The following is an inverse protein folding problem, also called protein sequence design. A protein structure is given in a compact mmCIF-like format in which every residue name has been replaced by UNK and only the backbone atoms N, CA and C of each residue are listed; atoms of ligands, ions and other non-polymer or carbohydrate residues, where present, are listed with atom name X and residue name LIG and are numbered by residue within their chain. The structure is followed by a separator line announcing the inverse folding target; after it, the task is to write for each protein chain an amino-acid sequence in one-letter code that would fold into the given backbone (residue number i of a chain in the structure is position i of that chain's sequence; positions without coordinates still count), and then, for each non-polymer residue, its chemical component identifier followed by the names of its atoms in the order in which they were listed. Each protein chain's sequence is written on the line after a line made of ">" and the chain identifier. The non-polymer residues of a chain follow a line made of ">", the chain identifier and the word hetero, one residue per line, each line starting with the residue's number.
data_IF_864089052926
#
_entry.id   IF_864089052926
#
_cell.length_a   1.000
_cell.length_b   1.000
_cell.length_c   1.000
_cell.angle_alpha   90.00
_cell.angle_beta   90.00
_cell.angle_gamma   90.00
#
_symmetry.space_group_name_H-M   'P 1'
#
loop_
_entity.id
_entity.type
_entity.pdbx_description
1 polymer ?
#
# COMPACT_ATOMS: atom_id res chain seq x y z
N UNK A 1 -6.45 -8.30 -15.40
CA UNK A 1 -6.71 -8.12 -14.23
C UNK A 1 -7.94 -7.26 -13.87
N UNK A 2 -8.96 -7.81 -13.27
CA UNK A 2 -10.45 -6.75 -12.72
C UNK A 2 -9.96 -6.07 -11.82
N UNK A 3 -10.95 -4.52 -12.93
CA UNK A 3 -10.46 -3.31 -12.35
C UNK A 3 -12.22 -3.12 -11.69
N UNK A 4 -11.42 -1.80 -10.75
CA UNK A 4 -12.50 -1.35 -9.67
C UNK A 4 -12.63 -0.10 -9.53
N UNK A 5 -13.76 1.08 -9.07
CA UNK A 5 -13.40 2.03 -9.16
C UNK A 5 -13.43 2.41 -7.53
N UNK A 6 -11.94 2.66 -7.29
CA UNK A 6 -11.32 3.35 -5.84
C UNK A 6 -12.04 4.21 -5.07
N UNK A 7 -13.03 3.38 -4.27
CA UNK A 7 -14.08 5.10 -3.76
C UNK A 7 -14.83 5.96 -4.52
N UNK A 8 -14.60 7.07 -4.00
CA UNK A 8 -15.06 8.37 -4.41
C UNK A 8 -13.87 9.23 -5.40
N UNK A 9 -13.09 8.95 -5.72
CA UNK A 9 -11.75 9.27 -6.54
C UNK A 9 -12.47 8.88 -8.15
N UNK A 10 -13.63 8.18 -8.41
CA UNK A 10 -13.58 7.68 -9.86
C UNK A 10 -12.78 7.37 -10.43
N UNK A 11 -11.18 7.09 -9.88
CA UNK A 11 -10.11 5.83 -10.82
C UNK A 11 -10.63 4.42 -10.74
N UNK A 12 -10.61 4.36 -12.34
CA UNK A 12 -10.75 2.68 -12.41
C UNK A 12 -9.40 2.03 -11.99
N UNK A 13 -8.90 1.38 -11.27
CA UNK A 13 -7.72 0.86 -10.83
C UNK A 13 -8.07 -0.92 -11.04
N UNK A 14 -7.14 -1.57 -11.01
CA UNK A 14 -6.60 -2.70 -11.12
C UNK A 14 -6.75 -3.09 -9.78
N UNK A 15 -7.38 -4.23 -9.32
CA UNK A 15 -7.37 -4.73 -7.61
C UNK A 15 -6.05 -5.06 -7.59
N UNK A 16 -4.76 -5.03 -8.31
CA UNK A 16 -3.99 -5.32 -7.45
C UNK A 16 -3.06 -3.86 -7.83
N UNK A 17 -1.94 -3.68 -7.21
CA UNK A 17 -1.40 -2.53 -7.71
C UNK A 17 0.02 -2.57 -7.38
N UNK A 18 1.10 -2.17 -8.13
CA UNK A 18 2.66 -2.12 -8.38
C UNK A 18 3.40 -1.46 -7.36
N UNK A 19 3.99 -1.74 -6.22
CA UNK A 19 4.19 -1.35 -5.13
C UNK A 19 5.95 -0.85 -5.42
N UNK A 20 5.95 0.09 -5.35
CA UNK A 20 7.71 0.65 -6.17
C UNK A 20 8.61 -0.07 -5.21
N UNK A 21 8.16 -0.63 -4.63
CA UNK A 21 9.58 -1.49 -3.66
C UNK A 21 9.68 -2.86 -4.47
N UNK A 22 9.25 -2.88 -5.41
CA UNK A 22 9.54 -4.37 -6.66
C UNK A 22 10.71 -3.61 -6.89
N UNK A 23 10.56 -2.50 -7.20
CA UNK A 23 12.07 -1.94 -8.37
C UNK A 23 13.26 -1.37 -7.47
N UNK A 24 13.09 -1.52 -5.81
CA UNK A 24 13.94 -0.57 -5.23
C UNK A 24 15.14 -1.66 -5.15
N UNK A 25 16.69 -1.24 -5.19
CA UNK A 25 17.72 -1.89 -5.99
C UNK A 25 17.76 -3.11 -6.72
N UNK A 26 16.33 -2.95 -8.03
CA UNK A 26 17.20 -3.79 -9.31
C UNK A 26 18.06 -3.10 -9.89
N UNK A 27 18.36 -3.93 -10.75
CA UNK A 27 19.51 -3.51 -12.12
C UNK A 27 17.68 -2.29 -12.63
N UNK A 28 17.91 -1.96 -13.93
CA UNK A 28 17.22 -1.28 -14.46
C UNK A 28 16.23 -1.65 -15.42
N UNK A 29 16.95 -2.68 -16.08
CA UNK A 29 16.53 -3.49 -16.89
C UNK A 29 15.47 -4.83 -16.33
N UNK A 30 15.94 -5.29 -15.12
CA UNK A 30 15.24 -5.76 -14.13
C UNK A 30 13.41 -4.61 -14.31
N UNK A 31 13.53 -3.27 -13.54
CA UNK A 31 12.44 -2.39 -13.32
C UNK A 31 12.05 -2.49 -14.17
N UNK A 32 12.37 -2.51 -15.34
CA UNK A 32 11.99 -2.01 -17.16
C UNK A 32 10.77 -3.41 -17.38
N UNK A 33 12.02 -4.13 -16.95
CA UNK A 33 10.88 -5.58 -17.47
C UNK A 33 9.18 -5.99 -16.64
N UNK A 34 9.68 -5.69 -15.36
CA UNK A 34 8.68 -6.13 -14.17
C UNK A 34 7.64 -5.19 -14.27
N UNK A 35 8.14 -3.54 -14.77
CA UNK A 35 6.97 -2.59 -15.22
C UNK A 35 6.40 -2.94 -16.91
N UNK A 36 6.73 -3.18 -17.77
CA UNK A 36 6.41 -4.26 -18.70
C UNK A 36 5.45 -5.32 -18.73
N UNK A 37 5.52 -6.13 -17.71
CA UNK A 37 5.27 -7.26 -17.33
C UNK A 37 3.55 -7.00 -16.95
N UNK A 38 4.16 -5.69 -15.69
CA UNK A 38 2.94 -5.44 -15.42
C UNK A 38 1.62 -4.89 -16.06
N UNK A 39 2.04 -4.28 -16.63
CA UNK A 39 1.26 -3.57 -17.96
C UNK A 39 0.50 -4.43 -18.86
N UNK A 40 1.42 -5.29 -18.96
CA UNK A 40 1.04 -6.65 -20.28
C UNK A 40 -0.29 -7.52 -19.43
N UNK A 41 -0.25 -7.39 -17.83
CA UNK A 41 -1.21 -8.07 -16.84
C UNK A 41 -2.36 -7.27 -16.99
N UNK A 42 -2.67 -6.16 -17.25
CA UNK A 42 -3.22 -4.86 -16.79
C UNK A 42 -3.41 -4.11 -15.93
N UNK A 43 -2.14 -3.75 -15.13
CA UNK A 43 -1.90 -3.25 -13.77
C UNK A 43 -1.86 -1.82 -14.62
N UNK A 44 -2.97 -1.06 -13.93
CA UNK A 44 -2.76 0.91 -14.37
C UNK A 44 -2.39 1.41 -12.86
N UNK A 45 -2.19 1.10 -11.50
CA UNK A 45 -1.77 1.63 -10.68
C UNK A 45 -1.11 1.35 -10.20
N UNK A 46 0.38 2.24 -10.20
CA UNK A 46 1.78 2.08 -9.84
C UNK A 46 1.98 3.09 -8.27
N UNK A 47 2.39 2.26 -7.23
CA UNK A 47 2.33 3.33 -5.87
C UNK A 47 4.24 3.31 -5.70
N UNK A 48 4.49 4.66 -5.50
CA UNK A 48 6.25 4.63 -4.62
C UNK A 48 6.14 5.85 -3.54
N UNK A 49 7.16 5.94 -3.20
CA UNK A 49 7.41 6.76 -1.79
C UNK A 49 8.98 7.16 -2.10
N UNK A 50 9.13 8.42 -1.53
CA UNK A 50 10.36 8.90 -1.56
C UNK A 50 12.02 8.13 -0.65
N UNK A 51 11.06 7.74 0.37
CA UNK A 51 11.22 6.25 1.33
C UNK A 51 11.88 5.23 0.74
N UNK A 52 11.74 4.90 -0.56
CA UNK A 52 11.63 3.58 -1.08
C UNK A 52 13.15 3.23 -1.80
N UNK A 53 14.26 4.22 -0.93
CA UNK A 53 15.39 4.05 -1.94
C UNK A 53 15.68 4.78 -2.78
N UNK A 54 16.07 4.18 -4.12
CA UNK A 54 15.87 4.45 -5.88
C UNK A 54 15.06 4.04 -6.56
N UNK A 55 13.83 3.52 -6.02
CA UNK A 55 12.61 2.98 -6.50
C UNK A 55 12.08 4.30 -6.90
N UNK A 56 11.85 5.69 -7.06
CA UNK A 56 11.19 6.86 -7.84
C UNK A 56 12.32 6.80 -8.54
N UNK A 57 13.15 6.59 -8.95
CA UNK A 57 14.35 6.32 -10.17
C UNK A 57 14.06 5.87 -10.74
N UNK A 58 14.14 4.28 -10.53
CA UNK A 58 13.81 3.09 -11.38
C UNK A 58 12.54 3.06 -12.02
N UNK A 59 11.84 3.78 -11.23
CA UNK A 59 10.01 3.58 -11.89
C UNK A 59 9.95 4.21 -12.62
N UNK A 60 10.30 6.21 -12.54
CA UNK A 60 10.30 7.02 -13.33
C UNK A 60 10.92 6.58 -14.82
N UNK A 61 12.06 5.83 -15.15
CA UNK A 61 12.20 5.45 -16.44
C UNK A 61 11.44 4.25 -16.79
N UNK A 62 11.23 3.11 -16.15
CA UNK A 62 10.53 2.26 -16.98
C UNK A 62 8.80 3.11 -16.88
N UNK A 63 8.03 3.38 -16.24
CA UNK A 63 7.21 4.36 -16.38
C UNK A 63 7.36 5.18 -17.71
N UNK A 64 8.46 5.81 -18.34
CA UNK A 64 8.32 6.57 -19.54
C UNK A 64 7.24 6.49 -20.21
N UNK A 65 7.42 5.01 -21.09
CA UNK A 65 6.27 4.65 -22.47
C UNK A 65 4.74 4.58 -21.88
N UNK A 66 4.47 4.50 -20.33
CA UNK A 66 3.04 4.12 -20.12
C UNK A 66 2.65 5.44 -19.28
N UNK A 67 2.95 6.35 -18.90
CA UNK A 67 2.96 7.22 -18.41
C UNK A 67 1.53 7.62 -18.45
N UNK A 68 1.02 7.76 -20.07
CA UNK A 68 -0.42 8.35 -19.72
C UNK A 68 -1.41 7.80 -19.64
N UNK A 69 -0.76 6.32 -19.65
CA UNK A 69 -1.86 4.98 -19.13
C UNK A 69 -2.46 4.37 -18.16
N UNK A 70 -1.69 5.18 -17.24
CA UNK A 70 -1.45 4.61 -15.78
C UNK A 70 -1.92 5.66 -14.92
N UNK A 71 -1.97 5.28 -13.65
CA UNK A 71 -2.34 6.23 -12.61
C UNK A 71 -0.85 5.67 -11.60
N UNK A 72 -0.71 6.96 -10.84
CA UNK A 72 1.01 7.38 -10.34
C UNK A 72 0.63 7.83 -8.83
N UNK A 73 0.57 6.84 -7.89
CA UNK A 73 0.57 7.53 -6.39
C UNK A 73 2.07 7.85 -6.01
N UNK A 74 2.31 8.88 -5.19
CA UNK A 74 3.66 8.68 -4.65
C UNK A 74 2.84 9.18 -2.76
N UNK A 75 3.90 9.58 -1.95
CA UNK A 75 3.61 9.78 -0.74
C UNK A 75 4.89 10.90 -0.58
N UNK A 76 4.60 11.70 1.39
CA UNK A 76 5.61 12.24 1.79
C UNK A 76 5.34 11.83 3.22
N UNK A 77 7.11 11.61 3.77
CA UNK A 77 6.98 11.61 4.98
C UNK A 77 7.24 12.50 5.94
N UNK A 78 7.27 13.79 5.13
CA UNK A 78 7.87 15.27 5.81
C UNK A 78 6.46 15.32 6.36
N UNK A 79 6.26 16.68 7.18
CA UNK A 79 5.22 16.93 8.36
C UNK A 79 5.05 18.34 7.96
N UNK A 80 5.99 18.94 7.72
CA UNK A 80 5.65 20.39 7.44
C UNK A 80 5.93 20.85 5.73
N UNK A 81 5.09 22.11 5.68
CA UNK A 81 5.02 22.60 4.41
C UNK A 81 5.82 22.07 3.06
N UNK A 82 7.42 23.48 4.04
CA UNK A 82 8.52 23.74 3.06
C UNK A 82 9.36 22.08 2.73
N UNK A 83 9.25 21.64 3.85
CA UNK A 83 10.18 20.00 3.42
C UNK A 83 9.16 18.95 2.24
N UNK A 84 8.15 19.20 3.08
CA UNK A 84 7.07 18.19 1.90
C UNK A 84 7.22 18.65 0.46
N UNK A 85 7.10 20.29 0.22
CA UNK A 85 6.93 20.54 -1.46
C UNK A 85 8.27 20.79 -1.75
N UNK A 86 9.48 20.48 -0.99
CA UNK A 86 10.60 20.14 -1.57
C UNK A 86 11.02 18.65 -1.93
N UNK A 87 10.63 17.62 -1.28
CA UNK A 87 10.24 16.38 -1.33
C UNK A 87 9.28 16.26 -2.88
N UNK A 88 7.82 16.70 -2.28
CA UNK A 88 7.30 16.43 -4.00
C UNK A 88 8.20 16.97 -5.22
N UNK A 89 8.72 18.02 -5.14
CA UNK A 89 9.00 18.75 -6.45
C UNK A 89 10.34 17.79 -7.09
N UNK A 90 10.80 17.02 -5.91
CA UNK A 90 12.07 16.31 -6.59
C UNK A 90 11.12 14.50 -6.77
N UNK A 91 10.09 14.24 -6.42
CA UNK A 91 9.55 13.12 -6.67
C UNK A 91 8.86 13.42 -8.32
N UNK A 92 8.80 14.72 -8.58
CA UNK A 92 7.67 14.69 -9.73
C UNK A 92 9.00 14.77 -10.90
N UNK A 93 10.07 15.41 -10.27
CA UNK A 93 11.60 15.19 -11.59
C UNK A 93 12.04 14.09 -11.92
N UNK A 94 11.99 12.75 -10.70
CA UNK A 94 12.41 11.58 -10.65
C UNK A 94 11.24 10.51 -11.28
N UNK A 95 10.67 10.81 -10.89
CA UNK A 95 9.54 9.89 -11.87
C UNK A 95 8.65 10.49 -13.35
N UNK A 96 9.28 11.73 -13.79
CA UNK A 96 9.39 12.01 -15.20
C UNK A 96 7.54 12.49 -15.11
N UNK A 97 7.12 13.05 -14.28
CA UNK A 97 5.74 13.77 -13.77
C UNK A 97 5.29 15.10 -13.59
N UNK A 98 3.68 15.36 -14.06
CA UNK A 98 3.78 17.02 -13.71
C UNK A 98 2.65 17.16 -13.01
N UNK A 99 2.46 15.56 -12.89
CA UNK A 99 1.06 15.43 -11.54
C UNK A 99 0.95 14.07 -10.91
N UNK A 100 0.44 13.98 -9.64
CA UNK A 100 0.37 12.48 -9.39
C UNK A 100 -1.35 12.83 -9.13
N UNK A 101 -1.80 11.03 -9.77
CA UNK A 101 -2.97 10.85 -8.82
C UNK A 101 -3.58 10.89 -8.32
N UNK A 102 -2.64 10.40 -7.55
CA UNK A 102 -3.38 10.09 -6.00
C UNK A 102 -1.55 10.51 -5.04
N UNK A 103 -1.97 11.61 -4.02
CA UNK A 103 -0.85 11.56 -3.17
C UNK A 103 -0.85 11.63 -1.47
N UNK A 104 -0.31 10.87 -0.61
CA UNK A 104 -0.84 10.46 0.63
C UNK A 104 0.51 11.08 1.68
N UNK A 105 -0.27 11.29 2.56
CA UNK A 105 1.02 11.92 3.75
C UNK A 105 0.91 10.10 4.50
N UNK A 106 2.43 9.69 4.17
CA UNK A 106 3.33 8.65 4.29
C UNK A 106 3.70 8.57 5.66
N UNK A 107 2.74 6.94 6.06
CA UNK A 107 3.02 6.29 7.68
C UNK A 107 2.69 6.98 8.59
N UNK A 108 1.99 8.47 8.80
CA UNK A 108 0.89 8.91 9.71
C UNK A 108 0.62 7.97 10.48
N UNK A 109 1.24 7.68 11.67
CA UNK A 109 0.58 6.77 12.93
C UNK A 109 1.00 7.15 14.04
N UNK A 110 1.04 8.57 14.22
CA UNK A 110 1.57 8.89 15.64
C UNK A 110 0.43 10.51 16.11
N UNK A 111 0.49 10.67 17.43
CA UNK A 111 -0.53 11.82 17.67
C UNK A 111 0.18 13.39 16.86
N UNK A 112 1.69 12.87 17.66
CA UNK A 112 2.74 14.05 17.13
C UNK A 112 2.50 14.16 15.83
N UNK A 113 2.82 13.33 14.75
CA UNK A 113 2.73 13.26 13.53
C UNK A 113 1.40 14.51 12.93
N UNK A 114 0.76 13.80 13.57
CA UNK A 114 -1.17 14.42 12.94
C UNK A 114 -0.76 16.30 13.83
N UNK A 115 -1.00 16.38 14.75
CA UNK A 115 -0.84 17.46 15.27
C UNK A 115 -0.01 18.65 14.71
N UNK A 116 1.08 17.72 14.66
CA UNK A 116 2.41 18.76 13.15
C UNK A 116 2.06 18.71 12.07
N UNK A 117 1.07 17.47 11.23
CA UNK A 117 0.65 17.84 10.01
C UNK A 117 -0.30 18.96 9.28
N UNK A 118 -1.17 18.53 10.50
CA UNK A 118 -2.29 20.05 11.02
C UNK A 118 -1.77 21.50 10.91
N UNK A 119 -0.79 21.87 11.59
CA UNK A 119 -0.17 22.89 12.26
C UNK A 119 -0.51 24.04 11.25
N UNK A 120 -0.31 25.53 11.53
CA UNK A 120 0.13 25.95 10.29
C UNK A 120 0.98 26.29 9.11
N UNK A 121 1.85 25.29 9.56
CA UNK A 121 2.92 25.44 9.28
C UNK A 121 3.37 23.48 8.96
N UNK A 122 2.52 23.15 8.63
CA UNK A 122 1.90 22.00 8.53
C UNK A 122 2.27 20.94 7.28
N UNK A 123 2.29 20.01 6.79
CA UNK A 123 1.62 19.50 5.65
C UNK A 123 0.75 19.93 4.64
N UNK A 124 -0.62 19.83 5.71
CA UNK A 124 -1.82 19.69 5.46
C UNK A 124 -1.80 21.32 4.26
N UNK A 125 -1.09 22.58 4.67
CA UNK A 125 -1.18 23.70 4.04
C UNK A 125 -0.29 23.07 2.38
N UNK A 126 0.30 22.96 2.28
CA UNK A 126 1.38 22.44 1.26
C UNK A 126 0.38 21.46 0.15
N UNK A 127 -0.45 20.34 0.77
CA UNK A 127 -0.59 19.65 -0.24
C UNK A 127 -2.21 19.76 -0.86
N UNK A 128 -2.89 20.69 0.34
CA UNK A 128 -4.00 21.48 -0.76
C UNK A 128 -3.74 22.67 -1.31
N UNK A 129 -2.67 23.75 -1.05
CA UNK A 129 -2.48 24.63 -2.46
C UNK A 129 -2.28 23.33 -3.63
N UNK A 130 -1.41 22.53 -3.38
CA UNK A 130 -0.97 21.53 -5.26
C UNK A 130 -2.33 21.02 -5.57
N UNK A 131 -3.06 20.38 -4.32
CA UNK A 131 -4.62 20.00 -4.94
C UNK A 131 -5.18 21.08 -5.73
N UNK A 132 -4.89 22.72 -5.32
CA UNK A 132 -5.96 23.40 -6.14
C UNK A 132 -5.22 23.51 -7.39
N UNK A 133 -4.09 23.45 -7.52
CA UNK A 133 -3.12 24.06 -8.47
C UNK A 133 -3.21 22.72 -9.71
N UNK A 134 -3.82 21.50 -9.22
CA UNK A 134 -4.00 20.27 -9.86
C UNK A 134 -2.71 19.53 -10.05
N UNK A 135 -1.75 19.45 -9.35
CA UNK A 135 -0.43 18.85 -9.09
C UNK A 135 -1.16 17.37 -8.29
N UNK A 136 -1.98 17.63 -7.67
CA UNK A 136 -2.54 16.32 -6.64
C UNK A 136 -4.12 16.32 -7.40
N UNK A 137 -4.11 15.17 -8.08
CA UNK A 137 -5.66 14.82 -7.78
C UNK A 137 -6.82 14.54 -6.88
N UNK A 138 -5.83 13.34 -6.33
CA UNK A 138 -6.73 12.53 -5.00
C UNK A 138 -5.37 12.82 -3.87
N UNK A 139 -6.29 13.15 -2.53
CA UNK A 139 -5.50 13.32 -1.46
C UNK A 139 -5.71 11.90 -0.64
N UNK A 140 -4.58 10.82 -0.16
CA UNK A 140 -4.89 10.26 0.56
C UNK A 140 -4.13 9.90 1.85
N UNK A 141 -3.61 9.13 2.83
CA UNK A 141 -3.06 9.33 3.84
C UNK A 141 -2.61 7.14 4.28
N UNK A 142 -1.32 7.01 4.49
CA UNK A 142 -1.04 6.01 4.59
C UNK A 142 -1.22 5.82 6.25
N UNK A 143 -1.32 4.96 7.10
CA UNK A 143 -1.26 4.54 8.55
C UNK A 143 -1.16 3.08 8.86
N UNK A 144 -0.23 2.65 10.16
CA UNK A 144 -0.23 1.83 10.57
C UNK A 144 -0.64 1.53 12.20
N UNK A 145 -1.27 2.68 12.72
CA UNK A 145 -2.38 2.83 13.99
C UNK A 145 -3.88 3.09 13.10
N UNK A 146 -4.77 2.68 14.26
CA UNK A 146 -5.81 2.36 13.73
C UNK A 146 -6.87 3.46 14.35
N UNK A 147 -6.10 3.99 15.69
CA UNK A 147 -6.62 5.51 16.39
C UNK A 147 -6.24 6.58 15.60
N UNK A 148 -4.78 6.64 15.08
CA UNK A 148 -4.77 7.80 14.68
C UNK A 148 -4.99 7.99 13.03
N UNK A 149 -5.21 6.85 12.38
CA UNK A 149 -5.96 6.85 11.38
C UNK A 149 -7.75 7.38 11.41
N UNK A 150 -8.18 6.75 12.56
CA UNK A 150 -9.47 7.05 13.15
C UNK A 150 -9.74 8.97 13.00
N UNK A 151 -8.50 9.25 14.04
CA UNK A 151 -8.49 10.56 14.13
C UNK A 151 -8.28 11.78 12.63
N UNK A 152 -7.08 10.99 11.55
CA UNK A 152 -7.44 11.99 10.65
C UNK A 152 -8.35 11.94 9.91
N UNK A 153 -9.43 10.79 9.89
CA UNK A 153 -10.73 11.04 9.42
C UNK A 153 -11.39 12.17 9.58
N UNK A 154 -11.29 12.38 11.15
CA UNK A 154 -12.20 13.13 11.94
C UNK A 154 -11.48 15.06 11.59
N UNK A 155 -10.28 14.72 11.24
CA UNK A 155 -9.70 16.21 10.86
C UNK A 155 -9.86 16.41 9.30
N UNK A 156 -9.82 15.83 8.53
CA UNK A 156 -10.36 15.61 7.19
C UNK A 156 -10.73 15.03 5.81
N UNK A 157 -11.45 15.55 5.10
CA UNK A 157 -12.25 14.24 3.91
C UNK A 157 -11.18 13.51 3.32
N UNK A 158 -10.71 13.01 3.34
CA UNK A 158 -9.73 12.15 2.37
C UNK A 158 -10.40 11.03 1.33
N UNK A 159 -9.73 11.25 0.50
CA UNK A 159 -9.88 10.58 -0.39
C UNK A 159 -9.78 8.86 -0.75
N UNK A 160 -8.61 8.97 -0.33
CA UNK A 160 -8.06 7.55 -0.22
C UNK A 160 -7.71 6.92 1.61
N UNK A 161 -7.29 5.77 2.02
CA UNK A 161 -6.61 5.47 2.96
C UNK A 161 -5.98 3.86 2.22
N UNK A 162 -4.83 3.61 2.86
CA UNK A 162 -3.66 3.14 2.53
C UNK A 162 -3.44 2.51 3.70
N UNK A 163 -4.20 0.87 4.37
CA UNK A 163 -3.90 0.64 5.67
C UNK A 163 -3.76 -1.11 6.00
N UNK A 164 -2.69 -1.75 6.45
CA UNK A 164 -2.59 -3.14 6.51
C UNK A 164 -3.54 -4.23 6.77
N UNK A 165 -4.70 -4.02 6.01
CA UNK A 165 -5.63 -4.87 5.74
C UNK A 165 -5.70 -6.35 5.55
N UNK A 166 -4.91 -7.08 5.94
CA UNK A 166 -4.72 -8.61 6.46
C UNK A 166 -4.81 -9.26 7.63
N UNK A 167 -5.11 -10.90 6.86
CA UNK A 167 -5.54 -11.58 7.81
C UNK A 167 -5.12 -11.70 9.47
N UNK A 168 -3.64 -11.49 9.38
CA UNK A 168 -3.03 -11.88 10.84
C UNK A 168 -3.35 -10.87 11.89
N UNK A 169 -3.54 -9.52 11.06
CA UNK A 169 -3.42 -8.27 12.31
C UNK A 169 -4.71 -8.39 12.30
N UNK A 170 -5.90 -8.75 11.46
CA UNK A 170 -7.17 -8.39 11.88
C UNK A 170 -7.43 -10.39 13.05
N UNK A 171 -7.24 -10.62 12.79
CA UNK A 171 -7.46 -12.01 13.45
C UNK A 171 -6.81 -12.00 14.76
N UNK A 172 -5.59 -11.40 15.03
CA UNK A 172 -4.77 -11.67 16.22
C UNK A 172 -5.51 -10.16 17.11
N UNK A 173 -5.44 -9.01 16.46
CA UNK A 173 -5.83 -8.06 17.16
C UNK A 173 -7.06 -7.43 16.81
N UNK A 174 -7.63 -7.51 15.68
CA UNK A 174 -9.22 -6.70 15.24
C UNK A 174 -8.62 -5.58 14.65
N UNK A 175 -7.26 -5.62 14.74
CA UNK A 175 -6.85 -4.07 13.59
C UNK A 175 -7.47 -3.65 12.53
N UNK A 176 -8.15 -2.42 11.95
CA UNK A 176 -8.23 -2.43 10.97
C UNK A 176 -10.05 -2.19 10.95
N UNK A 177 -10.67 -3.18 11.99
CA UNK A 177 -11.93 -3.06 11.15
C UNK A 177 -12.78 -2.17 11.82
N UNK A 178 -12.95 -0.95 12.29
CA UNK A 178 -13.25 0.22 13.24
C UNK A 178 -13.01 1.00 11.48
N UNK A 179 -11.83 1.35 11.08
CA UNK A 179 -11.04 2.05 9.66
C UNK A 179 -12.10 1.68 8.70
N UNK A 180 -11.81 0.21 8.37
CA UNK A 180 -12.55 -0.10 6.92
C UNK A 180 -14.07 0.30 7.08
N UNK A 181 -14.61 0.06 7.83
CA UNK A 181 -15.68 0.43 8.60
C UNK A 181 -16.55 2.07 8.22
N UNK A 182 -15.32 2.97 8.58
CA UNK A 182 -15.51 4.10 8.43
C UNK A 182 -15.19 4.80 7.41
N UNK A 183 -13.98 4.13 6.71
CA UNK A 183 -13.77 4.61 5.38
C UNK A 183 -14.72 3.58 4.06
N UNK A 184 -15.79 2.87 4.43
CA UNK A 184 -16.66 2.51 3.40
C UNK A 184 -17.94 3.48 3.74
N UNK A 185 -18.38 3.82 4.68
CA UNK A 185 -19.12 5.13 5.17
C UNK A 185 -19.00 6.40 4.52
N UNK A 186 -17.70 6.36 4.14
CA UNK A 186 -17.10 8.04 3.98
C UNK A 186 -16.97 7.81 2.13
N UNK A 187 -17.26 6.27 1.85
CA UNK A 187 -17.08 6.05 0.44
C UNK A 187 -15.72 6.59 -0.33
N UNK A 188 -14.64 5.97 0.94
CA UNK A 188 -13.19 6.41 0.45
C UNK A 188 -12.76 5.29 -0.31
N UNK A 189 -11.66 5.44 -1.39
CA UNK A 189 -11.01 4.63 -2.01
C UNK A 189 -10.03 3.76 -0.70
N UNK A 190 -10.49 2.59 -0.75
CA UNK A 190 -9.46 1.32 0.55
C UNK A 190 -8.40 1.17 -0.37
N UNK A 191 -7.02 1.06 0.26
CA UNK A 191 -6.22 -0.17 -0.53
C UNK A 191 -5.29 -0.59 0.45
N UNK A 192 -5.77 -2.05 0.69
CA UNK A 192 -5.09 -2.75 1.24
C UNK A 192 -3.52 -3.40 1.18
N UNK A 193 -2.64 -3.04 2.20
CA UNK A 193 -0.84 -3.51 2.22
C UNK A 193 -0.65 -4.60 2.58
N UNK A 194 0.25 -5.42 2.30
CA UNK A 194 0.77 -6.59 3.25
C UNK A 194 0.08 -7.33 2.92
N UNK A 195 -0.45 -7.88 2.38
CA UNK A 195 -1.77 -8.88 2.10
C UNK A 195 -1.60 -10.17 2.01
N UNK A 196 -0.10 -10.61 1.32
CA UNK A 196 0.42 -11.53 1.55
C UNK A 196 1.62 -12.35 2.30
N UNK A 197 1.28 -11.19 3.60
CA UNK A 197 2.24 -11.38 5.03
C UNK A 197 1.68 -12.40 5.42
N UNK A 198 3.23 -13.22 6.66
CA UNK A 198 2.70 -14.62 6.70
C UNK A 198 2.74 -13.78 8.24
N UNK A 199 4.25 -13.21 8.72
CA UNK A 199 4.78 -12.60 10.44
C UNK A 199 5.92 -11.88 9.88
N UNK A 200 6.13 -11.10 11.32
CA UNK A 200 7.07 -10.29 11.13
C UNK A 200 8.81 -11.53 11.00
N UNK A 201 9.28 -10.55 10.46
CA UNK A 201 10.54 -11.46 10.51
C UNK A 201 11.14 -11.83 12.58
N UNK A 202 11.91 -12.63 12.79
CA UNK A 202 12.62 -12.71 14.12
C UNK A 202 13.84 -12.55 14.37
N UNK A 203 14.24 -11.92 13.07
CA UNK A 203 16.01 -11.40 13.57
C UNK A 203 15.92 -10.34 11.40
N UNK A 204 17.02 -9.55 11.85
CA UNK A 204 17.55 -9.08 10.72
C UNK A 204 17.89 -9.92 9.67
N UNK A 205 19.53 -10.94 10.60
CA UNK A 205 20.01 -11.73 9.63
C UNK A 205 18.71 -12.60 8.54
N UNK A 206 17.89 -13.01 9.69
CA UNK A 206 16.77 -14.23 8.80
C UNK A 206 16.43 -13.50 7.68
N UNK A 207 15.85 -12.16 7.82
CA UNK A 207 15.67 -11.33 6.75
C UNK A 207 16.48 -11.12 5.41
N UNK A 208 18.15 -11.06 5.59
CA UNK A 208 19.51 -10.88 4.41
C UNK A 208 19.63 -11.91 4.29
N UNK A 209 19.08 -13.10 4.85
CA UNK A 209 19.43 -14.61 4.42
C UNK A 209 18.35 -15.21 3.56
N UNK A 210 16.70 -14.63 3.28
CA UNK A 210 16.11 -15.11 2.84
C UNK A 210 15.50 -14.26 1.59
N UNK A 211 14.64 -15.42 0.81
CA UNK A 211 14.49 -14.83 -0.73
C UNK A 211 14.21 -13.38 -1.01
N UNK A 212 13.46 -12.63 0.15
CA UNK A 212 12.54 -11.85 0.59
C UNK A 212 13.34 -10.78 1.15
N UNK A 213 14.51 -10.16 1.03
CA UNK A 213 15.24 -9.31 2.06
C UNK A 213 14.67 -7.66 1.92
N UNK A 214 14.05 -7.54 0.38
CA UNK A 214 13.67 -6.01 0.48
C UNK A 214 11.70 -6.21 1.38
N UNK A 215 11.50 -6.70 1.24
CA UNK A 215 9.85 -7.23 2.21
C UNK A 215 9.90 -7.21 3.91
N UNK A 216 9.55 -5.89 4.08
CA UNK A 216 9.21 -5.65 5.35
C UNK A 216 8.32 -7.04 6.69
N UNK A 217 7.63 -7.41 6.13
CA UNK A 217 7.76 -8.27 6.83
C UNK A 217 7.87 -10.04 6.29
N UNK A 218 7.88 -11.01 7.31
CA UNK A 218 8.04 -11.83 5.87
C UNK A 218 6.82 -12.28 5.40
N UNK A 219 7.05 -12.67 4.17
CA UNK A 219 5.72 -13.13 2.98
C UNK A 219 5.57 -14.72 3.17
N UNK A 220 3.94 -14.72 2.64
CA UNK A 220 3.46 -17.07 2.70
C UNK A 220 4.66 -17.06 1.16
N UNK A 221 4.87 -17.61 0.94
CA UNK A 221 6.00 -18.25 -0.24
C UNK A 221 4.89 -18.73 -1.22
N UNK A 222 5.69 -18.21 -2.52
CA UNK A 222 4.15 -18.23 -3.45
C UNK A 222 3.85 -19.99 -3.63
N UNK A 223 4.78 -20.56 -3.20
CA UNK A 223 4.55 -22.36 -2.95
C UNK A 223 3.14 -22.69 -2.32
N UNK A 224 2.99 -21.79 -1.41
CA UNK A 224 1.48 -22.06 -0.69
C UNK A 224 0.62 -21.35 -1.19
N UNK A 225 0.24 -21.98 -2.19
CA UNK A 225 -0.81 -21.52 -3.05
C UNK A 225 -2.22 -21.22 -1.87
N UNK A 226 -2.73 -21.97 -1.46
CA UNK A 226 -3.91 -22.59 -0.81
C UNK A 226 -3.82 -20.89 0.48
N UNK A 227 -2.64 -21.59 0.52
CA UNK A 227 -2.99 -20.09 2.35
C UNK A 227 -2.67 -18.74 1.88
N UNK A 228 -2.16 -18.34 0.55
CA UNK A 228 -1.67 -16.92 -0.28
C UNK A 228 -3.19 -16.81 -0.30
N UNK A 229 -3.83 -17.71 -1.12
CA UNK A 229 -5.06 -17.10 -1.80
C UNK A 229 -6.31 -16.91 -0.54
N UNK A 230 -6.32 -17.95 0.56
CA UNK A 230 -7.15 -17.79 1.77
C UNK A 230 -6.46 -16.12 2.18
N UNK A 231 -5.96 -15.71 2.69
CA UNK A 231 -5.04 -14.83 3.06
C UNK A 231 -5.59 -13.37 2.13
N UNK A 232 -5.34 -13.20 0.56
CA UNK A 232 -5.83 -12.54 -0.49
C UNK A 232 -7.28 -12.14 -0.12
N UNK A 233 -8.10 -13.29 0.19
CA UNK A 233 -9.32 -13.22 0.03
C UNK A 233 -9.99 -12.79 1.34
N UNK A 234 -9.80 -12.88 2.48
CA UNK A 234 -9.43 -12.49 3.29
C UNK A 234 -9.21 -10.89 3.72
N UNK A 235 -8.37 -10.65 3.54
CA UNK A 235 -7.92 -8.96 2.61
C UNK A 235 -8.94 -8.06 2.16
N UNK A 236 -9.36 -9.15 0.77
CA UNK A 236 -10.41 -8.54 0.29
C UNK A 236 -11.85 -8.36 1.52
N UNK A 237 -11.84 -9.37 1.97
CA UNK A 237 -13.24 -9.37 2.98
C UNK A 237 -13.27 -7.72 3.42
N UNK A 238 -12.53 -7.79 4.16
CA UNK A 238 -12.43 -6.25 4.61
C UNK A 238 -12.69 -4.93 4.05
N UNK A 239 -12.77 -4.99 2.79
CA UNK A 239 -13.61 -3.95 1.94
C UNK A 239 -11.78 -3.13 1.20
N UNK A 240 -11.26 -3.55 0.79
CA UNK A 240 -10.16 -2.53 -0.01
C UNK A 240 -10.50 -3.54 -1.41
N UNK A 241 -10.52 -2.00 -2.32
CA UNK A 241 -10.75 -2.28 -3.63
C UNK A 241 -9.27 -2.93 -4.61
N UNK A 242 -8.00 -2.33 -3.78
CA UNK A 242 -6.76 -2.60 -4.34
C UNK A 242 -5.70 -3.32 -3.20
N UNK A 243 -5.28 -4.17 -3.61
CA UNK A 243 -4.30 -4.78 -2.75
C UNK A 243 -2.91 -4.84 -3.47
N UNK A 244 -1.64 -4.12 -2.43
CA UNK A 244 -0.27 -4.32 -2.50
C UNK A 244 0.31 -4.95 -2.04
N UNK A 245 0.99 -6.12 -2.85
CA UNK A 245 1.75 -7.55 -2.16
C UNK A 245 2.78 -6.84 -1.37
N UNK A 246 3.95 -7.85 -0.29
CA UNK A 246 5.26 -7.38 -0.23
C UNK A 246 6.13 -6.80 -1.42
N UNK A 247 6.81 -6.14 -1.02
CA UNK A 247 7.97 -5.83 -1.99
C UNK A 247 9.30 -6.67 -2.83
N UNK A 248 8.07 -7.44 -3.59
CA UNK A 248 9.28 -8.39 -4.71
C UNK A 248 8.37 -8.92 -5.37
N UNK A 249 9.15 -9.01 -6.66
CA UNK A 249 8.28 -9.49 -7.71
C UNK A 249 7.67 -10.97 -7.69
N UNK A 250 8.25 -11.80 -7.38
CA UNK A 250 7.75 -13.32 -7.18
C UNK A 250 5.80 -13.20 -6.09
N UNK A 251 6.17 -12.38 -5.13
CA UNK A 251 4.78 -11.83 -4.30
C UNK A 251 4.15 -11.07 -4.97
N UNK A 252 4.19 -10.05 -6.15
CA UNK A 252 3.76 -9.52 -7.27
C UNK A 252 2.82 -10.12 -8.20
N UNK A 253 3.74 -11.11 -8.86
CA UNK A 253 3.22 -11.76 -9.64
C UNK A 253 2.15 -13.01 -9.20
N UNK A 254 2.36 -13.82 -8.22
CA UNK A 254 1.33 -14.31 -7.05
C UNK A 254 0.05 -13.55 -6.89
N UNK A 255 0.15 -12.44 -6.87
CA UNK A 255 -1.13 -11.59 -6.06
C UNK A 255 -1.52 -11.50 -8.00
N UNK A 256 -1.24 -11.06 -8.63
CA UNK A 256 -1.79 -10.95 -10.01
C UNK A 256 -2.39 -11.74 -10.53
N UNK A 257 -1.54 -13.37 -10.94
CA UNK A 257 -1.78 -14.20 -11.01
C UNK A 257 -3.48 -14.78 -10.58
N UNK A 258 -3.60 -14.86 -9.35
CA UNK A 258 -4.47 -15.14 -8.10
C UNK A 258 -5.67 -14.46 -7.75
N UNK A 259 -5.79 -12.88 -8.26
CA UNK A 259 -6.40 -11.93 -7.56
C UNK A 259 -8.19 -11.84 -8.37
N UNK A 260 -8.29 -12.46 -9.52
CA UNK A 260 -9.28 -12.79 -10.13
C UNK A 260 -10.12 -13.92 -9.64
N UNK A 261 -9.55 -15.16 -9.41
CA UNK A 261 -10.06 -16.27 -8.60
C UNK A 261 -10.45 -15.94 -7.13
N UNK A 262 -9.62 -14.96 -6.48
CA UNK A 262 -10.04 -14.92 -4.96
C UNK A 262 -11.10 -13.94 -5.28
N UNK A 263 -11.28 -13.04 -6.18
CA UNK A 263 -12.69 -12.06 -6.09
C UNK A 263 -14.17 -12.92 -6.30
N UNK A 264 -14.08 -13.82 -7.50
CA UNK A 264 -14.81 -14.53 -7.78
C UNK A 264 -15.32 -16.10 -6.91
N UNK A 265 -14.16 -15.90 -6.10
CA UNK A 265 -14.55 -17.42 -5.47
C UNK A 265 -14.53 -16.54 -3.53
N UNK A 266 -15.05 -15.79 -3.00
CA UNK A 266 -14.95 -14.92 -1.60
C UNK A 266 -14.45 -16.02 -1.00
N UNK A 267 -13.87 -15.16 0.19
CA UNK A 267 -13.77 -15.81 1.39
C UNK A 267 -14.69 -16.83 2.29
N UNK A 268 -14.10 -18.45 2.09
CA UNK A 268 -14.92 -19.70 2.64
C UNK A 268 -14.57 -19.80 3.87
N UNK A 269 -15.29 -21.15 4.08
CA UNK A 269 -15.24 -21.63 5.33
C UNK A 269 -13.74 -22.85 5.14
N UNK A 270 -13.17 -23.27 4.45
CA UNK A 270 -12.02 -23.60 4.32
C UNK A 270 -11.07 -22.63 4.49
N UNK A 271 -10.81 -21.47 3.67
CA UNK A 271 -9.79 -20.39 4.12
C UNK A 271 -9.59 -19.91 5.36
N UNK A 272 -10.51 -20.07 6.13
CA UNK A 272 -10.82 -19.70 7.70
C UNK A 272 -10.02 -20.50 8.36
N UNK A 273 -10.17 -22.40 8.36
CA UNK A 273 -9.99 -22.87 8.39
C UNK A 273 -7.85 -23.00 8.74
N UNK A 274 -7.58 -22.78 6.86
CA UNK A 274 -6.66 -22.49 6.60
C UNK A 274 -5.96 -21.77 7.89
N UNK A 275 -6.33 -20.52 7.63
CA UNK A 275 -6.22 -18.86 8.69
C UNK A 275 -5.89 -19.23 10.07
N UNK A 276 -6.31 -20.07 10.70
CA UNK A 276 -6.60 -19.90 11.93
C UNK A 276 -5.35 -21.03 12.02
N UNK A 277 -5.38 -22.15 11.50
CA UNK A 277 -4.05 -23.09 11.54
C UNK A 277 -2.64 -22.47 11.47
N UNK A 278 -2.71 -21.30 10.63
CA UNK A 278 -0.72 -20.52 9.98
C UNK A 278 -0.97 -19.35 11.32
N UNK A 279 -2.35 -19.14 11.88
CA UNK A 279 -2.21 -18.39 12.85
C UNK A 279 -1.69 -18.58 14.54
N UNK A 280 -2.42 -19.87 14.61
CA UNK A 280 -1.34 -20.60 15.39
C UNK A 280 -0.14 -21.06 15.62
N UNK A 281 -0.01 -20.92 14.51
CA UNK A 281 1.82 -21.43 14.33
C UNK A 281 2.58 -19.89 13.88
N UNK A 282 1.91 -18.95 13.78
CA UNK A 282 2.90 -17.48 14.45
C UNK A 282 2.01 -16.85 15.56
N UNK A 283 1.38 -17.42 16.21
CA UNK A 283 1.20 -16.87 17.76
C UNK A 283 2.80 -15.94 18.28
N UNK A 284 1.70 -14.77 18.72
CA UNK A 284 3.02 -13.46 19.61
C UNK A 284 4.15 -13.16 18.02
N UNK A 285 3.58 -13.54 16.85
CA UNK A 285 4.76 -13.27 15.52
C UNK A 285 4.04 -12.17 14.82
N UNK A 286 3.59 -11.03 15.45
CA UNK A 286 2.45 -9.74 15.03
C UNK A 286 3.78 -8.65 14.39
N UNK A 287 3.66 -8.09 13.58
CA UNK A 287 4.55 -6.79 13.29
C UNK A 287 4.03 -5.53 13.63
N UNK A 288 3.27 -5.17 14.23
CA UNK A 288 2.72 -4.13 14.67
C UNK A 288 1.73 -4.32 15.73
N UNK A 289 2.16 -3.19 16.64
CA UNK A 289 1.18 -3.39 18.52
C UNK A 289 -0.44 -2.16 17.53
N UNK A 290 -1.03 -2.23 18.28
CA UNK A 290 -2.49 -1.33 18.36
C UNK A 290 -2.62 -0.14 18.01
N UNK A 291 -1.18 0.18 19.12
CA UNK A 291 -0.23 2.34 18.73
C UNK A 291 0.38 1.97 17.29
N UNK A 292 -0.01 0.95 16.56
CA UNK A 292 1.40 1.10 15.41
C UNK A 292 2.82 1.16 15.30
N UNK A 293 3.24 1.01 16.24
CA UNK A 293 4.72 0.02 15.77
C UNK A 293 4.85 -0.58 15.79
N UNK A 294 5.98 -0.66 14.94
CA UNK A 294 7.01 -1.45 14.55
C UNK A 294 7.35 -2.72 15.70
N UNK A 295 7.24 -3.85 15.98
CA UNK A 295 7.88 -4.71 16.69
C UNK A 295 8.76 -5.63 16.74
#
# INVERSE_FOLDING_TARGET
>A
VIRQILGKTGLEVSAVAYGGIVSTSEEQHDSNRYVAWAIEQGINYFDVAPSYGDAELKLGESLKPYRSKVYLACKTTQRNAVDAQREFEQSLKNLHTEYFDVYQLHSLSTMEDLETAFSPSGVMQFVLEAKEKGLIRNLGFSSHSEEVALQLLERFDFDTVMFPFNWHLHLSERIGERLALKARERKMGIIGIKSLVQRAWTSKEERKQSPYPKSWCKPIEETQIEFGQAAMRYALSLGPQMLIPPGNFASFQFEVENIEACIQNPLGPEDMAILKTELEKVKGQTFFSKDGKML
#
